data_IF_738697646700
#
_entry.id   IF_738697646700
#
_cell.length_a   1.000
_cell.length_b   1.000
_cell.length_c   1.000
_cell.angle_alpha   90.00
_cell.angle_beta   90.00
_cell.angle_gamma   90.00
#
_symmetry.space_group_name_H-M   'P 1'
#
loop_
_entity.id
_entity.type
_entity.pdbx_description
1 polymer ?
#
# COMPACT_ATOMS: atom_id res chain seq x y z
N UNK A 1 -2.45 -22.57 -8.96
CA UNK A 1 -2.64 -21.56 -7.20
C UNK A 1 -2.40 -20.53 -7.92
N UNK A 2 -3.89 -20.00 -8.05
CA UNK A 2 -4.16 -18.72 -8.05
C UNK A 2 -5.08 -18.33 -6.68
N UNK A 3 -4.48 -17.78 -6.06
CA UNK A 3 -5.09 -17.13 -4.35
C UNK A 3 -5.30 -15.66 -5.18
N UNK A 4 -6.24 -15.36 -5.63
CA UNK A 4 -6.70 -13.68 -5.84
C UNK A 4 -6.78 -12.80 -4.49
N UNK A 5 -5.64 -12.82 -3.97
CA UNK A 5 -6.32 -11.97 -2.60
C UNK A 5 -6.47 -10.72 -3.17
N UNK A 6 -7.94 -10.35 -2.35
CA UNK A 6 -8.27 -8.76 -2.83
C UNK A 6 -7.34 -7.65 -2.70
N UNK A 7 -7.55 -6.63 -3.50
CA UNK A 7 -6.93 -5.53 -3.29
C UNK A 7 -7.69 -4.82 -2.30
N UNK A 8 -6.43 -4.48 -1.29
CA UNK A 8 -6.84 -3.33 0.14
C UNK A 8 -6.25 -2.31 -0.22
N UNK A 9 -6.86 -1.05 0.41
CA UNK A 9 -6.52 0.21 0.32
C UNK A 9 -5.90 0.12 1.00
N UNK A 10 -4.46 0.85 1.19
CA UNK A 10 -3.24 0.82 1.76
C UNK A 10 -2.82 2.55 1.74
N UNK A 11 -3.06 2.86 3.19
CA UNK A 11 -2.82 4.48 3.10
C UNK A 11 -1.21 4.51 3.56
N UNK A 12 -0.39 5.48 2.66
CA UNK A 12 0.57 5.75 3.06
C UNK A 12 1.12 7.25 3.69
N UNK A 13 2.19 7.35 4.06
CA UNK A 13 2.38 8.20 5.05
C UNK A 13 2.33 9.64 3.80
N UNK A 14 2.99 9.57 3.45
CA UNK A 14 2.57 10.91 2.09
C UNK A 14 1.35 10.99 1.97
N UNK A 15 0.67 10.74 2.64
CA UNK A 15 -1.29 10.48 2.41
C UNK A 15 -2.12 10.05 1.45
N UNK A 16 -1.16 9.51 0.35
CA UNK A 16 -1.72 8.42 -1.10
C UNK A 16 -2.40 7.54 -0.50
N UNK A 17 -3.34 7.00 -1.39
CA UNK A 17 -3.95 6.00 -0.63
C UNK A 17 -4.00 4.92 -2.12
N UNK A 18 -3.19 3.70 -2.58
CA UNK A 18 -2.99 2.99 -3.04
C UNK A 18 -3.32 1.53 -2.65
N UNK A 19 -3.72 0.36 -3.78
CA UNK A 19 -4.43 -0.46 -3.90
C UNK A 19 -3.10 -1.94 -3.71
N UNK A 20 -2.78 -2.58 -2.38
CA UNK A 20 -1.87 -3.57 -2.31
C UNK A 20 -2.60 -4.55 -1.67
N UNK A 21 -1.71 -5.95 -2.11
CA UNK A 21 -2.65 -6.92 -1.89
C UNK A 21 -1.70 -8.06 -0.95
N UNK A 22 -0.29 -7.39 -0.26
CA UNK A 22 0.51 -8.27 0.13
C UNK A 22 1.09 -7.04 1.26
N UNK A 23 0.88 -5.80 0.97
CA UNK A 23 1.34 -4.92 2.48
C UNK A 23 0.87 -4.71 4.03
N UNK A 24 1.40 -4.41 4.72
CA UNK A 24 0.82 -4.50 6.41
C UNK A 24 1.52 -3.00 6.73
N UNK A 25 0.66 -2.66 7.38
CA UNK A 25 1.12 -1.02 8.39
C UNK A 25 2.43 -1.10 8.80
N UNK A 26 3.24 -0.23 8.61
CA UNK A 26 4.39 -0.41 8.71
C UNK A 26 5.72 -0.75 7.89
N UNK A 27 4.88 -1.41 6.20
CA UNK A 27 5.90 -1.73 5.22
C UNK A 27 6.56 -0.55 5.09
N UNK A 28 7.32 -0.39 4.03
CA UNK A 28 7.91 0.18 2.78
C UNK A 28 7.32 0.07 1.22
N UNK A 29 6.42 0.89 0.87
CA UNK A 29 6.11 0.44 -0.73
C UNK A 29 6.48 1.17 -1.53
N UNK A 30 6.89 1.12 -2.85
CA UNK A 30 6.62 2.13 -3.73
C UNK A 30 5.51 3.07 -3.96
N UNK A 31 5.17 4.09 -4.11
CA UNK A 31 3.89 5.44 -3.95
C UNK A 31 4.47 5.19 -5.46
N UNK A 32 3.30 4.46 -6.06
CA UNK A 32 2.94 5.21 -7.32
C UNK A 32 2.63 6.40 -8.02
N UNK A 33 2.32 7.22 -7.08
CA UNK A 33 1.70 8.81 -7.15
C UNK A 33 3.15 9.57 -7.34
N UNK A 34 3.25 11.12 -7.77
CA UNK A 34 4.21 11.71 -7.91
C UNK A 34 5.27 11.60 -6.78
N UNK A 35 5.22 10.98 -5.94
CA UNK A 35 6.15 10.79 -4.56
C UNK A 35 7.62 10.01 -4.96
N UNK A 36 7.31 9.29 -6.44
CA UNK A 36 8.21 8.50 -7.01
C UNK A 36 9.68 8.17 -5.67
N UNK A 37 8.88 7.31 -4.45
CA UNK A 37 9.96 6.99 -3.57
C UNK A 37 9.27 6.33 -2.82
N UNK A 38 9.88 5.28 -1.93
CA UNK A 38 9.35 4.09 -0.59
C UNK A 38 8.92 4.65 0.45
N UNK A 39 7.51 4.81 0.48
CA UNK A 39 7.09 5.41 1.25
C UNK A 39 6.18 4.36 2.36
N UNK A 40 6.47 4.83 3.94
CA UNK A 40 6.11 3.60 4.53
C UNK A 40 4.53 3.69 4.94
N UNK A 41 3.67 2.55 5.01
CA UNK A 41 2.28 2.35 5.21
C UNK A 41 1.91 2.49 6.73
N UNK A 42 0.62 3.48 6.69
CA UNK A 42 0.30 3.70 7.89
C UNK A 42 -0.66 3.17 8.35
N UNK A 43 -1.85 2.97 7.51
CA UNK A 43 -2.56 1.82 7.80
C UNK A 43 -3.15 0.72 6.51
N UNK A 44 -3.98 -0.17 6.97
CA UNK A 44 -4.18 -1.15 5.82
C UNK A 44 -5.70 -0.89 6.15
N UNK A 45 -7.15 -0.67 5.18
CA UNK A 45 -8.37 -1.15 5.26
C UNK A 45 -8.71 -2.38 4.47
N UNK A 46 -9.69 -3.23 5.00
CA UNK A 46 -9.75 -4.10 4.58
C UNK A 46 -11.01 -4.49 3.69
#
# INVERSE_FOLDING_TARGET
MKQGHALRRVRLACGHVQRDRIAHAGDHVWCEADCSDWIRVVSVEE
#
